data_IF_545386199675
#
_entry.id   IF_545386199675
#
_cell.length_a   1.000
_cell.length_b   1.000
_cell.length_c   1.000
_cell.angle_alpha   90.00
_cell.angle_beta   90.00
_cell.angle_gamma   90.00
#
_symmetry.space_group_name_H-M   'P 1'
#
loop_
_entity.id
_entity.type
_entity.pdbx_description
1 polymer ?
#
# COMPACT_ATOMS: atom_id res chain seq x y z
N UNK A 1 10.34 12.44 11.70
CA UNK A 1 9.59 11.65 10.41
C UNK A 1 9.93 10.23 10.16
N UNK A 2 8.77 9.68 10.22
CA UNK A 2 8.42 8.52 9.93
C UNK A 2 7.75 7.98 8.50
N UNK A 3 8.08 7.07 8.18
CA UNK A 3 6.84 7.26 6.76
C UNK A 3 6.65 5.46 6.32
N UNK A 4 5.86 5.49 6.25
CA UNK A 4 5.17 3.95 5.62
C UNK A 4 5.64 3.13 4.39
N UNK A 5 6.50 3.28 4.35
CA UNK A 5 7.54 3.06 2.90
C UNK A 5 9.26 2.12 3.27
N UNK A 6 9.06 1.17 2.06
CA UNK A 6 10.64 0.84 2.41
C UNK A 6 11.48 1.39 1.67
N UNK A 7 12.59 1.26 1.11
CA UNK A 7 13.84 1.95 0.47
C UNK A 7 13.42 1.64 -0.94
N UNK A 8 12.72 0.90 -1.87
CA UNK A 8 12.57 0.97 -3.21
C UNK A 8 11.35 1.43 -3.21
N UNK A 9 9.96 1.22 -2.68
CA UNK A 9 9.00 2.16 -2.32
C UNK A 9 9.67 3.29 -2.91
N UNK A 10 10.31 3.85 -1.60
CA UNK A 10 10.78 5.64 -1.85
C UNK A 10 11.83 5.97 -2.81
N UNK A 11 12.57 5.19 -3.41
CA UNK A 11 13.12 5.37 -4.52
C UNK A 11 12.36 5.52 -5.86
N UNK A 12 11.26 4.47 -6.19
CA UNK A 12 10.62 4.90 -6.87
C UNK A 12 9.02 6.00 -6.85
N UNK A 13 9.08 6.53 -5.55
CA UNK A 13 8.28 7.84 -5.71
C UNK A 13 9.17 9.20 -6.10
N UNK A 14 10.62 9.58 -5.42
CA UNK A 14 11.80 9.77 -6.04
C UNK A 14 11.95 10.10 -7.51
N UNK A 15 12.31 8.98 -7.80
CA UNK A 15 12.74 8.95 -9.54
C UNK A 15 11.70 9.67 -10.22
N UNK A 16 10.17 9.47 -10.15
CA UNK A 16 9.24 9.55 -11.65
C UNK A 16 9.21 9.22 -12.57
N UNK A 17 10.39 8.03 -12.51
CA UNK A 17 10.94 8.12 -13.66
C UNK A 17 9.65 7.08 -14.54
N UNK A 18 8.95 7.18 -15.89
CA UNK A 18 8.66 6.95 -16.55
C UNK A 18 9.31 5.96 -17.21
N UNK A 19 9.96 4.43 -16.44
CA UNK A 19 10.56 3.65 -17.29
C UNK A 19 9.68 2.62 -18.25
N UNK A 20 9.20 3.77 -19.44
CA UNK A 20 9.04 2.81 -20.44
C UNK A 20 9.69 1.39 -20.49
N UNK A 21 9.65 0.23 -19.85
CA UNK A 21 10.02 -1.26 -20.12
C UNK A 21 10.42 -0.45 -22.01
N UNK A 22 11.76 -1.34 -22.15
CA UNK A 22 11.90 -0.33 -23.73
C UNK A 22 11.48 -1.51 -24.61
N UNK A 23 10.54 -1.02 -25.73
CA UNK A 23 9.64 -1.63 -26.67
C UNK A 23 10.89 -2.22 -27.18
N UNK A 24 12.04 -1.98 -27.01
CA UNK A 24 13.38 -2.40 -28.14
C UNK A 24 13.68 -3.84 -27.78
N UNK A 25 13.36 -4.60 -27.14
CA UNK A 25 13.65 -6.11 -26.56
C UNK A 25 12.04 -7.31 -27.27
N UNK A 26 11.45 -6.41 -28.13
CA UNK A 26 9.64 -7.02 -27.72
C UNK A 26 9.80 -7.81 -29.24
N UNK A 27 10.55 -7.27 -30.24
CA UNK A 27 10.92 -7.89 -31.56
C UNK A 27 11.03 -9.71 -31.49
N UNK A 28 11.45 -10.14 -30.14
CA UNK A 28 11.78 -11.56 -30.76
C UNK A 28 10.90 -12.33 -30.03
N UNK A 29 8.90 -12.17 -29.40
CA UNK A 29 8.55 -13.10 -28.56
C UNK A 29 7.19 -12.50 -29.84
N UNK A 30 6.69 -13.38 -30.44
CA UNK A 30 5.48 -13.23 -31.50
C UNK A 30 4.46 -12.82 -30.38
N UNK A 31 3.58 -12.22 -31.30
CA UNK A 31 2.21 -11.64 -31.25
C UNK A 31 1.62 -11.59 -30.11
N UNK A 32 1.38 -12.78 -29.69
CA UNK A 32 1.07 -13.79 -28.28
C UNK A 32 1.95 -13.74 -27.26
N UNK A 33 3.01 -13.74 -27.01
CA UNK A 33 4.38 -13.33 -25.93
C UNK A 33 4.30 -12.11 -25.38
N UNK A 34 3.93 -11.07 -26.91
CA UNK A 34 3.83 -9.51 -26.60
C UNK A 34 2.80 -9.44 -25.99
N UNK A 35 1.57 -10.11 -26.06
CA UNK A 35 0.32 -9.99 -25.15
C UNK A 35 0.73 -9.84 -23.97
N UNK A 36 1.35 -11.24 -23.49
CA UNK A 36 1.41 -12.09 -22.61
C UNK A 36 2.46 -10.85 -21.35
N UNK A 37 3.42 -10.50 -22.21
CA UNK A 37 4.72 -9.68 -21.73
C UNK A 37 3.66 -8.31 -21.29
N UNK A 38 2.85 -7.50 -22.17
CA UNK A 38 2.48 -6.39 -21.75
C UNK A 38 1.41 -6.68 -20.96
N UNK A 39 0.30 -7.76 -20.52
CA UNK A 39 -0.46 -7.72 -19.63
C UNK A 39 0.33 -7.96 -18.35
N UNK A 40 1.32 -8.67 -18.97
CA UNK A 40 2.19 -9.30 -17.45
C UNK A 40 2.54 -8.02 -16.80
N UNK A 41 3.10 -7.02 -17.66
CA UNK A 41 3.62 -5.91 -17.17
C UNK A 41 3.08 -4.93 -16.93
N UNK A 42 1.67 -4.98 -17.37
CA UNK A 42 0.57 -4.29 -16.92
C UNK A 42 0.21 -4.67 -15.64
N UNK A 43 -0.04 -5.69 -15.56
CA UNK A 43 -0.24 -6.68 -14.07
C UNK A 43 -0.03 -6.30 -13.24
N UNK A 44 1.75 -6.18 -13.20
CA UNK A 44 2.16 -6.41 -12.54
C UNK A 44 2.85 -4.83 -12.08
N UNK A 45 2.48 -3.99 -13.09
CA UNK A 45 2.48 -2.44 -12.38
C UNK A 45 1.31 -2.25 -11.78
N UNK A 46 0.03 -2.75 -11.89
CA UNK A 46 -1.28 -2.52 -11.44
C UNK A 46 -0.92 -3.33 -10.07
N UNK A 47 -0.81 -4.61 -10.04
CA UNK A 47 -0.49 -5.31 -8.69
C UNK A 47 0.78 -4.85 -8.02
N UNK A 48 1.67 -4.12 -8.34
CA UNK A 48 2.39 -3.21 -7.72
C UNK A 48 1.99 -1.86 -7.18
N UNK A 49 0.92 -1.39 -7.68
CA UNK A 49 0.12 -0.38 -7.40
C UNK A 49 -0.95 -1.03 -6.73
N UNK A 50 -1.57 -1.95 -6.17
CA UNK A 50 -2.57 -2.72 -5.38
C UNK A 50 -2.34 -3.53 -4.25
N UNK A 51 -0.89 -3.96 -4.55
CA UNK A 51 -0.15 -4.63 -2.93
C UNK A 51 0.98 -3.55 -2.17
N UNK A 52 1.18 -2.32 -3.52
CA UNK A 52 1.07 -1.02 -2.52
C UNK A 52 0.33 0.12 -3.52
N UNK A 53 -0.84 0.02 -2.86
CA UNK A 53 -1.80 1.19 -3.09
C UNK A 53 -0.73 2.12 -3.11
N UNK A 54 -0.63 3.37 -4.14
CA UNK A 54 0.57 3.86 -4.62
C UNK A 54 0.99 4.97 -3.23
N UNK A 55 2.23 4.85 -2.38
CA UNK A 55 2.45 6.21 -1.89
C UNK A 55 2.35 7.22 -2.65
N UNK A 56 1.66 8.11 -1.73
CA UNK A 56 0.54 9.27 -2.95
C UNK A 56 1.13 10.38 -2.88
N UNK A 57 1.18 11.30 -3.56
CA UNK A 57 1.74 12.80 -3.08
C UNK A 57 1.99 13.11 -1.71
N UNK A 58 1.68 12.40 -0.68
CA UNK A 58 1.77 13.04 0.63
C UNK A 58 2.41 12.27 1.04
N UNK A 59 2.95 11.19 1.01
CA UNK A 59 4.58 10.12 1.40
C UNK A 59 5.67 11.15 0.81
N UNK A 60 5.76 11.02 -0.25
CA UNK A 60 6.55 12.13 -1.32
C UNK A 60 6.77 13.49 -0.61
N UNK A 61 5.52 14.20 -0.10
CA UNK A 61 5.77 15.61 0.27
C UNK A 61 6.21 15.66 1.75
N UNK A 62 6.01 14.41 2.62
CA UNK A 62 6.09 14.33 4.03
C UNK A 62 7.72 14.17 4.17
N UNK A 63 8.47 13.12 3.13
CA UNK A 63 10.06 13.50 2.79
C UNK A 63 10.93 14.21 1.97
N UNK A 64 9.43 15.50 1.19
CA UNK A 64 10.95 16.95 0.75
C UNK A 64 10.49 17.72 2.07
N UNK A 65 9.44 18.06 2.73
CA UNK A 65 9.29 18.32 3.77
C UNK A 65 10.57 18.26 5.26
N UNK A 66 10.34 16.96 5.35
CA UNK A 66 11.32 16.57 5.82
C UNK A 66 13.06 16.75 6.08
N UNK A 67 13.32 16.88 4.49
CA UNK A 67 14.87 17.42 3.87
C UNK A 67 14.73 18.77 4.13
N UNK A 68 13.84 19.33 3.79
CA UNK A 68 13.67 21.27 4.16
C UNK A 68 13.53 21.55 5.59
N UNK A 69 12.94 20.92 6.45
CA UNK A 69 13.46 21.66 7.61
C UNK A 69 14.41 20.31 8.11
N UNK A 70 15.45 20.03 7.63
CA UNK A 70 16.81 18.96 8.45
C UNK A 70 16.28 18.18 9.11
N UNK A 71 15.44 17.21 9.33
CA UNK A 71 14.42 16.27 9.79
C UNK A 71 14.87 15.20 9.73
N UNK A 72 15.14 13.89 10.44
CA UNK A 72 15.75 12.75 10.26
C UNK A 72 14.08 12.03 10.12
N UNK A 73 14.53 11.34 8.73
CA UNK A 73 13.80 10.72 8.10
C UNK A 73 13.87 9.14 8.37
N UNK A 74 12.78 8.37 8.72
CA UNK A 74 12.47 7.10 8.93
C UNK A 74 11.40 5.98 7.81
N UNK A 75 11.99 4.92 7.41
CA UNK A 75 11.10 4.14 6.60
C UNK A 75 11.02 2.94 7.94
N UNK A 76 9.69 2.67 7.76
CA UNK A 76 9.11 2.02 9.26
C UNK A 76 8.08 0.72 8.20
N UNK A 77 8.32 0.99 7.03
CA UNK A 77 7.34 -0.38 6.77
C UNK A 77 8.23 -1.79 6.16
N UNK A 78 7.80 -3.11 6.06
CA UNK A 78 8.16 -4.11 5.18
C UNK A 78 8.84 -3.60 3.82
N UNK A 79 9.67 -4.27 3.54
CA UNK A 79 10.41 -4.74 2.44
C UNK A 79 9.49 -5.45 1.00
N UNK A 80 8.61 -4.53 0.72
CA UNK A 80 7.98 -4.82 -0.81
C UNK A 80 8.19 -6.55 -1.10
N UNK A 81 9.07 -6.56 -1.27
CA UNK A 81 9.50 -8.12 -1.81
C UNK A 81 8.98 -9.22 -0.81
N UNK A 82 9.27 -8.92 0.34
CA UNK A 82 8.81 -9.71 1.66
C UNK A 82 7.43 -10.18 1.46
N UNK A 83 6.56 -8.73 1.31
CA UNK A 83 5.10 -8.82 1.31
C UNK A 83 4.52 -9.45 -0.10
N UNK A 84 5.32 -9.49 -1.05
CA UNK A 84 5.23 -10.11 -2.81
C UNK A 84 5.33 -11.81 -2.70
N UNK A 85 6.76 -11.99 -2.23
CA UNK A 85 6.49 -13.40 -1.41
C UNK A 85 5.91 -14.06 -0.41
N UNK A 86 5.21 -13.83 0.27
CA UNK A 86 4.04 -13.73 1.76
C UNK A 86 3.26 -13.80 0.37
N UNK A 87 2.57 -13.05 -0.02
CA UNK A 87 1.20 -13.02 -0.96
C UNK A 87 1.40 -14.53 -1.59
N UNK A 88 2.41 -14.73 -2.49
CA UNK A 88 2.64 -15.75 -3.59
C UNK A 88 2.74 -17.05 -2.79
N UNK A 89 3.08 -17.21 -1.50
CA UNK A 89 3.12 -18.49 -0.29
C UNK A 89 1.74 -18.34 0.22
N UNK A 90 1.74 -18.09 0.84
CA UNK A 90 0.49 -17.72 1.51
C UNK A 90 -1.14 -18.09 1.47
N UNK A 91 -1.15 -17.70 0.00
CA UNK A 91 -2.44 -17.39 -1.08
C UNK A 91 -2.50 -18.62 -1.73
N UNK A 92 -3.47 -19.24 -1.81
CA UNK A 92 -4.31 -20.61 -2.72
C UNK A 92 -3.99 -20.15 -3.82
N UNK A 93 -3.83 -20.85 -5.03
CA UNK A 93 -3.91 -20.36 -6.49
C UNK A 93 -5.74 -19.56 -6.81
N UNK A 94 -6.22 -20.37 -6.01
CA UNK A 94 -7.78 -20.13 -5.72
C UNK A 94 -8.39 -18.37 -5.43
N UNK A 95 -7.39 -18.38 -4.46
CA UNK A 95 -7.44 -16.75 -3.48
C UNK A 95 -6.98 -15.76 -4.76
N UNK A 96 -5.80 -15.74 -5.12
CA UNK A 96 -5.18 -15.36 -5.93
C UNK A 96 -6.04 -15.17 -7.24
N UNK A 97 -6.58 -16.02 -8.24
CA UNK A 97 -7.17 -15.64 -9.39
C UNK A 97 -8.50 -14.83 -8.90
N UNK A 98 -9.65 -15.25 -7.78
CA UNK A 98 -10.71 -14.84 -7.41
C UNK A 98 -10.10 -13.45 -7.00
N UNK A 99 -8.79 -12.97 -6.48
CA UNK A 99 -8.91 -11.55 -5.83
C UNK A 99 -8.43 -10.73 -7.04
N UNK A 100 -7.77 -11.19 -8.00
CA UNK A 100 -7.42 -10.55 -9.30
C UNK A 100 -8.64 -10.25 -10.20
N UNK A 101 -9.51 -11.26 -10.47
CA UNK A 101 -10.81 -11.45 -11.25
C UNK A 101 -11.77 -10.17 -10.45
N UNK A 102 -12.19 -10.24 -8.78
CA UNK A 102 -12.24 -8.95 -8.81
C UNK A 102 -11.78 -7.37 -8.79
N UNK A 103 -11.01 -7.87 -8.96
CA UNK A 103 -9.99 -6.44 -9.10
C UNK A 103 -9.98 -5.69 -10.45
N UNK A 104 -10.37 -7.21 -11.56
CA UNK A 104 -10.49 -6.91 -13.00
C UNK A 104 -12.03 -6.26 -13.03
N UNK A 105 -12.88 -6.91 -12.08
CA UNK A 105 -14.35 -6.40 -12.48
C UNK A 105 -14.64 -5.15 -11.84
N UNK A 106 -13.77 -4.68 -10.79
CA UNK A 106 -14.21 -3.53 -10.26
C UNK A 106 -13.27 -2.27 -11.29
N UNK A 107 -12.39 -2.77 -12.07
CA UNK A 107 -11.71 -1.80 -13.22
C UNK A 107 -13.29 -1.74 -14.49
N UNK A 108 -12.73 -2.94 -14.89
CA UNK A 108 -13.57 -3.05 -16.28
C UNK A 108 -15.56 -2.84 -16.27
N UNK A 109 -15.96 -3.35 -15.03
CA UNK A 109 -17.59 -3.33 -14.62
C UNK A 109 -17.74 -2.70 -13.67
N UNK A 110 -16.76 -1.55 -13.18
CA UNK A 110 -17.28 -0.35 -12.17
C UNK A 110 -18.71 -0.59 -11.64
N UNK A 111 -19.50 0.10 -12.50
CA UNK A 111 -20.80 -0.17 -12.23
C UNK A 111 -21.72 -1.12 -11.10
N UNK A 112 -21.07 -2.29 -11.56
CA UNK A 112 -21.77 -3.79 -11.08
C UNK A 112 -21.13 -4.32 -10.44
N UNK A 113 -19.60 -4.12 -10.24
CA UNK A 113 -18.65 -4.48 -8.94
C UNK A 113 -19.49 -4.05 -7.69
N UNK A 114 -19.41 -2.16 -8.02
CA UNK A 114 -19.79 -1.37 -7.27
C UNK A 114 -21.18 -1.61 -6.02
N UNK A 115 -22.21 -1.94 -6.93
CA UNK A 115 -23.48 -2.72 -6.35
C UNK A 115 -23.32 -4.01 -6.12
N UNK A 116 -22.68 -4.73 -6.10
CA UNK A 116 -22.43 -5.81 -5.62
C UNK A 116 -21.47 -5.85 -4.18
N UNK A 117 -20.34 -4.45 -3.94
CA UNK A 117 -19.96 -4.53 -2.86
C UNK A 117 -20.54 -3.40 -1.74
N UNK A 118 -21.49 -2.57 -2.75
CA UNK A 118 -22.86 -2.02 -1.85
C UNK A 118 -21.70 -0.67 -1.69
N UNK A 119 -21.53 -0.20 -2.58
CA UNK A 119 -20.84 0.97 -2.94
C UNK A 119 -21.65 1.69 -3.69
N UNK A 120 -21.61 3.03 -3.31
CA UNK A 120 -22.27 3.83 -4.30
C UNK A 120 -21.11 4.77 -5.38
N UNK A 121 -21.84 4.87 -6.69
CA UNK A 121 -20.97 5.54 -7.56
C UNK A 121 -20.64 7.47 -6.69
N UNK A 122 -21.30 7.74 -6.34
CA UNK A 122 -21.30 8.96 -5.22
C UNK A 122 -19.56 8.80 -4.49
N UNK A 123 -19.58 7.72 -3.64
CA UNK A 123 -18.53 7.77 -2.64
C UNK A 123 -16.92 7.66 -3.26
N UNK A 124 -16.89 7.09 -4.67
CA UNK A 124 -15.82 6.78 -5.51
C UNK A 124 -15.13 7.49 -6.06
N UNK A 125 -15.26 8.93 -5.86
CA UNK A 125 -14.75 9.76 -7.05
C UNK A 125 -13.23 9.88 -6.74
N UNK A 126 -12.32 9.16 -7.48
CA UNK A 126 -10.90 9.10 -7.79
C UNK A 126 -10.15 10.27 -7.99
N UNK A 127 -10.86 11.41 -8.08
CA UNK A 127 -10.24 12.38 -7.93
C UNK A 127 -9.80 12.96 -6.95
N UNK A 128 -11.16 12.33 -6.19
CA UNK A 128 -10.71 13.36 -4.51
C UNK A 128 -10.19 11.87 -3.22
N UNK A 129 -9.76 12.56 -2.42
CA UNK A 129 -9.14 11.42 -1.31
C UNK A 129 -10.48 11.37 -0.40
N UNK A 130 -10.08 9.84 -0.26
CA UNK A 130 -11.33 8.57 -0.20
C UNK A 130 -11.78 9.34 1.47
N UNK A 131 -13.14 8.80 1.89
CA UNK A 131 -13.34 9.64 3.23
C UNK A 131 -12.60 8.31 3.77
N UNK A 132 -12.41 8.86 5.30
CA UNK A 132 -12.09 7.70 6.24
C UNK A 132 -13.00 6.66 6.40
N UNK A 133 -14.48 6.84 6.42
CA UNK A 133 -15.18 5.87 6.93
C UNK A 133 -15.17 4.51 5.47
N UNK A 134 -15.35 5.14 4.12
CA UNK A 134 -14.91 4.76 3.19
C UNK A 134 -13.64 3.81 2.96
N UNK A 135 -12.80 4.27 3.35
CA UNK A 135 -11.67 3.19 3.40
C UNK A 135 -11.76 2.55 4.82
N UNK A 136 -12.12 2.72 5.74
CA UNK A 136 -12.14 0.97 6.82
C UNK A 136 -13.31 0.80 6.52
N UNK A 137 -14.56 1.04 5.46
CA UNK A 137 -15.18 -0.25 4.72
C UNK A 137 -15.37 -1.10 3.69
N UNK A 138 -13.70 -0.49 3.17
CA UNK A 138 -13.49 -1.25 2.23
C UNK A 138 -12.44 -2.26 2.89
N UNK A 139 -12.03 -1.91 3.89
CA UNK A 139 -10.55 -2.98 4.31
C UNK A 139 -11.29 -4.46 5.07
N UNK A 140 -13.04 -3.46 5.79
CA UNK A 140 -13.33 -4.12 6.65
C UNK A 140 -14.13 -5.51 5.37
N UNK A 141 -14.12 -5.22 4.29
CA UNK A 141 -14.43 -5.86 3.57
C UNK A 141 -13.28 -7.00 2.69
N UNK A 142 -12.54 -6.51 2.91
CA UNK A 142 -11.28 -7.03 2.64
C UNK A 142 -10.59 -8.19 3.64
N UNK A 143 -11.33 -7.96 4.73
CA UNK A 143 -10.55 -8.99 6.17
C UNK A 143 -11.90 -10.24 5.70
N UNK A 144 -13.06 -9.59 5.54
CA UNK A 144 -13.97 -10.47 5.33
C UNK A 144 -14.26 -11.17 4.07
N UNK A 145 -13.91 -11.01 3.17
CA UNK A 145 -13.93 -11.65 1.65
C UNK A 145 -12.40 -12.41 1.27
N UNK A 146 -11.76 -12.15 1.55
CA UNK A 146 -9.98 -12.27 1.34
C UNK A 146 -8.88 -12.11 2.53
N UNK A 147 -9.25 -13.07 3.44
CA UNK A 147 -8.94 -13.09 5.08
C UNK A 147 -7.07 -12.98 5.07
N UNK A 148 -6.77 -14.32 4.27
CA UNK A 148 -4.96 -13.99 3.57
C UNK A 148 -4.28 -12.88 3.09
N UNK A 149 -5.40 -12.56 1.87
CA UNK A 149 -4.94 -11.29 1.63
C UNK A 149 -4.84 -9.74 2.35
N UNK A 150 -5.98 -9.62 3.37
CA UNK A 150 -5.90 -8.87 4.61
C UNK A 150 -4.55 -9.06 5.48
N UNK A 151 -4.45 -10.05 5.65
CA UNK A 151 -3.21 -10.43 6.52
C UNK A 151 -2.09 -10.15 6.00
N UNK A 152 -1.95 -10.64 4.72
CA UNK A 152 0.06 -10.12 4.00
C UNK A 152 -0.32 -8.92 4.19
N UNK A 153 -1.37 -8.30 3.37
CA UNK A 153 -1.51 -6.58 2.77
C UNK A 153 -1.13 -5.68 3.93
N UNK A 154 -2.16 -6.10 5.24
CA UNK A 154 -2.44 -5.10 6.32
C UNK A 154 -1.67 -5.58 7.62
N UNK A 155 -2.43 -6.85 7.96
CA UNK A 155 -1.38 -7.08 9.22
C UNK A 155 -0.48 -7.36 9.89
N UNK A 156 0.36 -8.52 8.83
CA UNK A 156 1.39 -8.35 9.08
C UNK A 156 2.56 -7.22 8.94
N UNK A 157 2.15 -6.26 8.03
CA UNK A 157 2.90 -4.65 7.81
C UNK A 157 2.40 -4.12 8.74
N UNK A 158 1.34 -3.53 9.68
CA UNK A 158 1.27 -3.14 10.76
C UNK A 158 2.21 -3.43 11.67
N UNK A 159 2.49 -4.88 12.22
CA UNK A 159 3.68 -5.59 13.19
C UNK A 159 4.53 -5.05 12.76
N UNK A 160 5.17 -4.61 11.40
CA UNK A 160 6.19 -4.48 11.04
C UNK A 160 6.42 -2.73 11.55
N UNK A 161 5.46 -2.27 11.07
CA UNK A 161 5.86 -0.75 11.23
C UNK A 161 5.33 -0.41 13.32
N UNK A 162 4.72 -1.41 13.31
CA UNK A 162 4.52 -0.86 15.29
C UNK A 162 5.99 -1.05 15.47
N UNK A 163 6.74 -2.22 15.38
CA UNK A 163 7.64 -2.55 15.83
C UNK A 163 8.87 -1.51 15.62
N UNK A 164 8.66 -1.16 14.52
CA UNK A 164 9.87 -0.03 14.04
C UNK A 164 9.49 1.55 14.63
N UNK A 165 8.57 2.08 14.68
CA UNK A 165 8.27 3.09 15.54
C UNK A 165 8.21 2.87 16.97
N UNK A 166 7.51 1.88 17.41
CA UNK A 166 8.37 1.64 19.09
C UNK A 166 9.60 1.88 19.15
N UNK A 167 10.74 1.27 18.48
CA UNK A 167 12.25 1.10 17.99
C UNK A 167 12.46 2.63 17.85
N UNK A 168 11.85 3.44 16.94
CA UNK A 168 12.80 4.64 17.05
C UNK A 168 12.20 5.73 18.16
N UNK A 169 10.95 5.63 19.31
CA UNK A 169 10.44 6.30 20.03
C UNK A 169 11.40 6.09 21.15
N UNK A 170 11.52 4.44 21.56
CA UNK A 170 12.44 4.11 22.44
C UNK A 170 14.02 4.83 22.35
N UNK A 171 14.94 4.78 20.92
CA UNK A 171 16.16 5.52 20.44
C UNK A 171 16.20 6.48 20.61
N UNK A 172 14.74 7.43 20.64
CA UNK A 172 14.45 9.05 20.86
C UNK A 172 13.65 9.61 21.92
N UNK A 173 14.03 9.10 22.83
CA UNK A 173 12.88 9.47 24.11
C UNK A 173 12.53 10.35 24.17
N UNK A 174 13.19 11.74 24.15
CA UNK A 174 13.27 12.87 24.13
C UNK A 174 12.11 14.17 22.84
N UNK A 175 12.32 13.00 21.22
CA UNK A 175 12.42 13.70 20.17
C UNK A 175 10.83 13.46 19.72
N UNK A 176 9.97 14.53 19.26
CA UNK A 176 8.84 13.68 18.24
C UNK A 176 8.63 13.32 17.19
N UNK A 177 8.31 12.44 16.86
CA UNK A 177 8.40 11.15 16.09
C UNK A 177 6.89 11.79 15.27
N UNK A 178 6.76 12.45 14.14
CA UNK A 178 5.74 12.41 13.35
C UNK A 178 5.57 11.00 12.33
N UNK A 179 4.35 10.24 12.17
CA UNK A 179 4.52 9.00 11.47
C UNK A 179 3.71 9.81 10.24
N UNK A 180 4.05 8.70 9.08
CA UNK A 180 2.38 9.21 7.98
C UNK A 180 2.43 8.25 7.89
N UNK A 181 1.62 7.56 7.26
CA UNK A 181 1.01 6.23 7.34
C UNK A 181 -0.03 6.10 6.43
N UNK A 182 -0.54 5.63 5.52
CA UNK A 182 -2.20 5.11 4.45
C UNK A 182 -3.24 5.09 5.60
N UNK A 183 -3.97 5.81 4.89
CA UNK A 183 -5.54 5.72 5.46
C UNK A 183 -5.55 4.35 6.77
N UNK A 184 -5.20 3.03 5.25
CA UNK A 184 -5.66 2.18 5.88
C UNK A 184 -4.75 1.05 6.77
N UNK A 185 -3.85 1.98 7.60
CA UNK A 185 -3.14 1.31 8.54
C UNK A 185 -3.04 2.11 10.01
N UNK A 186 -3.64 3.59 9.62
CA UNK A 186 -4.22 4.20 11.03
C UNK A 186 -4.43 4.04 11.75
N UNK A 187 -5.48 3.38 12.29
CA UNK A 187 -6.29 3.00 13.33
C UNK A 187 -5.80 1.53 14.33
N UNK A 188 -5.56 0.93 13.20
CA UNK A 188 -4.66 -0.43 13.51
C UNK A 188 -3.33 0.04 14.35
N UNK A 189 -2.81 0.50 13.41
CA UNK A 189 -1.22 0.78 13.62
C UNK A 189 -1.16 1.43 15.17
N UNK A 190 -2.28 2.39 15.12
CA UNK A 190 -2.06 3.18 16.59
C UNK A 190 -2.11 2.57 17.56
N UNK A 191 -3.15 1.73 17.69
CA UNK A 191 -3.69 0.86 18.59
C UNK A 191 -1.99 -0.29 18.97
N UNK A 192 -2.07 -0.71 17.73
CA UNK A 192 -0.27 -1.35 18.49
C UNK A 192 0.68 -0.98 18.52
N UNK A 193 0.83 0.55 18.60
CA UNK A 193 1.80 1.54 19.32
C UNK A 193 1.73 1.66 20.34
N UNK A 194 0.47 2.18 20.73
CA UNK A 194 0.25 2.68 22.22
C UNK A 194 0.57 1.11 22.84
N UNK A 195 -0.18 0.36 22.66
CA UNK A 195 0.08 -0.67 23.74
C UNK A 195 2.04 -0.96 23.67
N UNK A 196 2.51 -1.03 23.11
CA UNK A 196 4.06 -1.13 23.15
C UNK A 196 4.97 0.44 23.56
N UNK A 197 3.90 1.40 23.77
CA UNK A 197 5.02 2.53 24.19
C UNK A 197 4.52 3.13 25.46
N UNK A 198 3.07 2.17 25.96
CA UNK A 198 2.44 2.90 27.55
C UNK A 198 1.69 3.83 27.03
N UNK A 199 0.83 4.60 25.66
CA UNK A 199 0.30 5.35 25.69
C UNK A 199 0.46 6.60 25.10
N UNK A 200 2.02 6.64 24.88
CA UNK A 200 2.72 8.15 24.30
C UNK A 200 2.74 8.00 22.41
N UNK A 201 1.09 7.65 22.50
CA UNK A 201 1.28 7.84 20.78
C UNK A 201 -0.52 8.54 20.29
N UNK A 202 -0.54 9.36 19.81
CA UNK A 202 -1.36 10.49 19.23
C UNK A 202 -1.91 10.68 17.94
N UNK A 203 -3.03 10.84 17.49
CA UNK A 203 -3.38 11.37 15.39
C UNK A 203 -3.09 12.84 15.80
N UNK A 204 -2.44 13.27 14.70
CA UNK A 204 -2.56 14.61 14.59
C UNK A 204 -3.26 14.57 13.46
N UNK A 205 -4.34 15.31 12.90
CA UNK A 205 -5.15 15.34 11.87
C UNK A 205 -4.73 16.94 11.21
#
# INVERSE_FOLDING_TARGET
VAVDLDRRRLLALLTEDKSKVSISEIGRIGINGYLFAAVGGWLQRKLGNIVGVMPGSEMKLAVELAKKTNSKIALIDQDIEITLRKFSQRLTWKEKFRFMGDIFKSVFFKKKAMREMGITTEELDLSKVPSKELVQKLIKQLEKRYPNVYDVLVRQRNKVMANNLAKLLHKFPDETVLAIVGAGHEEELLDMVKKRVEGKADVVG
#
